data_IF_333613570945
#
_entry.id   IF_333613570945
#
_cell.length_a   1.000
_cell.length_b   1.000
_cell.length_c   1.000
_cell.angle_alpha   90.00
_cell.angle_beta   90.00
_cell.angle_gamma   90.00
#
_symmetry.space_group_name_H-M   'P 1'
#
loop_
_entity.id
_entity.type
_entity.pdbx_description
1 polymer ?
#
# COMPACT_ATOMS: atom_id res chain seq x y z
N UNK A 1 14.29 15.47 -22.84
CA UNK A 1 15.20 16.89 -22.88
C UNK A 1 16.01 16.88 -21.37
N UNK A 2 16.13 15.73 -20.77
CA UNK A 2 16.90 15.55 -19.87
C UNK A 2 18.08 14.33 -20.39
N UNK A 3 17.82 13.71 -21.45
CA UNK A 3 18.69 12.65 -21.13
C UNK A 3 20.41 13.09 -21.59
N UNK A 4 20.72 14.61 -21.66
CA UNK A 4 22.04 15.24 -21.79
C UNK A 4 23.00 14.91 -20.22
N UNK A 5 21.83 15.05 -19.66
CA UNK A 5 22.47 14.93 -18.09
C UNK A 5 22.87 13.76 -17.63
N UNK A 6 22.23 12.50 -18.43
CA UNK A 6 22.40 10.96 -18.11
C UNK A 6 23.91 10.74 -19.18
N UNK A 7 24.41 11.16 -19.54
CA UNK A 7 25.61 11.36 -20.83
C UNK A 7 27.10 11.47 -20.04
N UNK A 8 27.03 11.68 -19.00
CA UNK A 8 27.98 12.24 -18.21
C UNK A 8 28.76 10.52 -17.90
N UNK A 9 29.78 10.70 -18.13
CA UNK A 9 30.62 8.89 -17.36
C UNK A 9 30.54 8.61 -16.38
N UNK A 10 30.57 9.58 -15.35
CA UNK A 10 30.36 9.80 -13.67
C UNK A 10 29.29 10.31 -13.22
N UNK A 11 27.92 10.04 -12.47
CA UNK A 11 27.04 10.30 -11.47
C UNK A 11 27.55 11.58 -10.84
N UNK A 12 27.43 12.53 -11.31
CA UNK A 12 27.06 13.78 -10.18
C UNK A 12 25.67 14.93 -10.12
N UNK A 13 25.43 14.40 -8.45
CA UNK A 13 24.20 15.04 -8.23
C UNK A 13 24.08 16.57 -8.36
N UNK A 14 25.30 17.32 -8.11
CA UNK A 14 25.38 18.48 -8.35
C UNK A 14 24.36 19.48 -9.50
N UNK A 15 24.69 19.03 -10.59
CA UNK A 15 23.86 19.39 -11.85
C UNK A 15 22.55 20.04 -11.81
N UNK A 16 21.57 18.26 -11.48
CA UNK A 16 20.48 18.12 -11.24
C UNK A 16 19.72 19.12 -9.86
N UNK A 17 20.42 19.36 -9.16
CA UNK A 17 20.31 20.27 -7.67
C UNK A 17 20.09 21.84 -8.33
N UNK A 18 21.23 22.31 -8.76
CA UNK A 18 20.92 23.55 -9.28
C UNK A 18 19.87 24.07 -10.45
N UNK A 19 19.65 22.52 -11.74
CA UNK A 19 18.53 23.09 -12.65
C UNK A 19 17.49 22.81 -11.49
N UNK A 20 17.19 21.93 -10.62
CA UNK A 20 16.01 22.24 -9.35
C UNK A 20 15.68 23.42 -9.42
N UNK A 21 16.89 23.94 -8.18
CA UNK A 21 16.98 24.79 -8.09
C UNK A 21 15.96 26.45 -8.99
N UNK A 22 16.88 26.48 -10.17
CA UNK A 22 16.50 27.41 -11.23
C UNK A 22 15.10 27.62 -11.36
N UNK A 23 14.40 26.17 -11.27
CA UNK A 23 13.22 25.57 -11.99
C UNK A 23 12.27 26.56 -10.89
N UNK A 24 12.87 25.99 -9.70
CA UNK A 24 12.14 26.89 -8.56
C UNK A 24 12.13 28.19 -8.45
N UNK A 25 13.23 28.47 -8.85
CA UNK A 25 13.19 30.17 -8.57
C UNK A 25 12.66 31.04 -9.79
N UNK A 26 12.08 30.14 -11.08
CA UNK A 26 11.41 30.48 -12.09
C UNK A 26 9.94 30.48 -11.81
N UNK A 27 9.66 29.03 -10.62
CA UNK A 27 7.83 29.44 -10.54
C UNK A 27 7.66 27.62 -10.78
N UNK A 28 8.25 27.17 -11.81
CA UNK A 28 8.25 25.87 -12.44
C UNK A 28 8.42 24.74 -11.08
N UNK A 29 7.59 24.53 -10.07
CA UNK A 29 7.85 23.55 -9.26
C UNK A 29 7.83 22.16 -9.49
N UNK A 30 6.89 22.27 -10.54
CA UNK A 30 6.58 20.35 -11.10
C UNK A 30 7.78 20.09 -12.04
N UNK A 31 8.30 20.95 -12.97
CA UNK A 31 9.44 20.91 -13.74
C UNK A 31 10.78 20.00 -12.72
N UNK A 32 10.92 21.26 -11.45
CA UNK A 32 11.99 21.18 -10.28
C UNK A 32 11.80 19.63 -9.89
N UNK A 33 10.73 19.49 -9.18
CA UNK A 33 10.70 18.04 -9.02
C UNK A 33 11.14 16.38 -10.15
N UNK A 34 10.47 16.76 -11.23
CA UNK A 34 10.69 15.79 -12.41
C UNK A 34 12.38 16.19 -12.22
N UNK A 35 12.82 16.91 -12.19
CA UNK A 35 14.48 17.08 -12.22
C UNK A 35 14.93 15.70 -11.04
N UNK A 36 14.41 16.52 -9.79
CA UNK A 36 14.82 15.70 -8.55
C UNK A 36 14.78 13.77 -8.66
N UNK A 37 13.19 13.69 -9.14
CA UNK A 37 13.12 12.42 -9.65
C UNK A 37 14.08 11.79 -10.59
N UNK A 38 14.06 12.43 -11.63
CA UNK A 38 15.51 11.65 -12.30
C UNK A 38 16.77 11.57 -12.07
N UNK A 39 17.08 12.76 -10.92
CA UNK A 39 18.53 12.24 -9.88
C UNK A 39 18.43 11.18 -9.19
N UNK A 40 17.37 10.97 -8.64
CA UNK A 40 16.95 9.83 -7.90
C UNK A 40 17.03 8.24 -8.62
N UNK A 41 16.41 8.98 -9.34
CA UNK A 41 16.18 7.46 -10.66
C UNK A 41 17.53 7.08 -11.43
N UNK A 42 18.35 8.06 -11.37
CA UNK A 42 19.94 7.62 -11.52
C UNK A 42 21.06 7.29 -10.54
N UNK A 43 20.76 7.47 -9.30
CA UNK A 43 21.75 7.27 -7.99
C UNK A 43 21.08 5.75 -7.74
N UNK A 44 19.70 5.27 -8.00
CA UNK A 44 18.98 4.00 -8.16
C UNK A 44 19.64 3.02 -8.72
N UNK A 45 20.24 3.41 -10.45
CA UNK A 45 21.11 2.71 -11.02
C UNK A 45 22.51 2.18 -10.21
N UNK A 46 22.93 3.02 -9.62
CA UNK A 46 24.37 2.81 -9.06
C UNK A 46 24.63 1.65 -8.25
N UNK A 47 25.57 0.87 -8.25
CA UNK A 47 25.78 -0.21 -7.51
C UNK A 47 26.12 0.17 -5.85
N UNK A 48 26.38 1.24 -5.65
CA UNK A 48 27.41 1.71 -4.50
C UNK A 48 26.57 1.65 -2.98
N UNK A 49 24.88 1.47 -3.61
CA UNK A 49 23.74 1.43 -2.49
C UNK A 49 23.91 0.15 -1.51
N UNK A 50 23.94 1.38 -0.42
CA UNK A 50 23.62 0.24 1.29
C UNK A 50 22.52 -0.45 1.11
N UNK A 51 22.43 -1.28 1.53
CA UNK A 51 21.62 -2.64 1.42
C UNK A 51 20.08 -2.00 1.48
N UNK A 52 19.97 -0.66 2.83
CA UNK A 52 18.88 -0.67 3.37
C UNK A 52 18.26 1.05 1.74
N UNK A 53 18.78 1.62 1.76
CA UNK A 53 19.13 2.57 0.80
C UNK A 53 18.65 1.56 -0.25
N UNK A 54 19.10 0.70 -1.03
CA UNK A 54 18.48 -0.26 -2.14
C UNK A 54 17.13 -0.82 -2.04
N UNK A 55 16.79 -1.18 -0.84
CA UNK A 55 15.11 -1.21 -0.70
C UNK A 55 14.24 0.01 -1.27
N UNK A 56 14.73 1.03 -0.06
CA UNK A 56 14.38 2.18 -0.42
C UNK A 56 14.35 2.40 -1.72
N UNK A 57 14.96 2.76 -2.69
CA UNK A 57 15.58 3.19 -4.03
C UNK A 57 14.40 2.29 -4.98
N UNK A 58 14.77 0.48 -4.57
CA UNK A 58 13.76 -0.09 -5.63
C UNK A 58 12.61 -0.19 -5.12
N UNK A 59 11.90 -0.78 -3.85
CA UNK A 59 10.49 -0.58 -3.63
C UNK A 59 9.99 0.56 -3.58
N UNK A 60 10.67 1.54 -2.71
CA UNK A 60 10.17 2.63 -2.32
C UNK A 60 9.74 3.73 -3.50
N UNK A 61 10.90 4.32 -3.65
CA UNK A 61 11.57 5.00 -4.97
C UNK A 61 10.29 4.90 -5.97
N UNK A 62 9.62 3.91 -6.89
CA UNK A 62 9.16 3.94 -7.66
C UNK A 62 7.58 3.48 -7.54
N UNK A 63 7.32 3.44 -5.99
CA UNK A 63 5.98 3.54 -5.12
C UNK A 63 5.50 4.96 -4.66
N UNK A 64 6.48 6.03 -4.54
CA UNK A 64 6.05 7.44 -3.88
C UNK A 64 6.43 7.94 -4.64
N UNK A 65 7.49 7.87 -5.79
CA UNK A 65 8.04 8.97 -6.41
C UNK A 65 9.15 10.09 -5.64
N UNK A 66 9.98 9.47 -5.13
CA UNK A 66 10.73 9.65 -4.49
C UNK A 66 10.40 10.78 -3.57
N UNK A 67 9.19 10.86 -2.87
CA UNK A 67 8.76 11.95 -1.80
C UNK A 67 7.88 13.12 -2.94
N UNK A 68 8.27 13.39 -4.18
CA UNK A 68 7.85 14.33 -5.02
C UNK A 68 6.58 14.11 -5.79
N UNK A 69 5.71 13.04 -6.01
CA UNK A 69 4.57 12.65 -6.61
C UNK A 69 3.66 12.16 -5.79
N UNK A 70 2.94 12.54 -4.90
CA UNK A 70 2.01 11.51 -3.66
C UNK A 70 1.12 11.06 -4.51
N UNK A 71 0.15 11.63 -6.06
CA UNK A 71 -0.58 11.04 -6.63
C UNK A 71 -0.14 9.63 -6.56
N UNK A 72 0.87 8.91 -6.70
CA UNK A 72 1.18 7.68 -7.41
C UNK A 72 0.76 6.65 -6.21
N UNK A 73 1.15 7.38 -5.03
CA UNK A 73 0.56 6.56 -3.88
C UNK A 73 -0.80 6.42 -4.00
N UNK A 74 -2.14 7.46 -4.05
CA UNK A 74 -3.42 7.10 -3.89
C UNK A 74 -3.62 5.63 -5.03
N UNK A 75 -2.67 5.63 -6.20
CA UNK A 75 -3.18 4.30 -7.09
C UNK A 75 -2.75 3.37 -6.82
N UNK A 76 -1.82 3.15 -5.78
CA UNK A 76 -1.28 1.74 -4.86
C UNK A 76 -2.56 1.43 -3.50
N UNK A 77 -2.62 2.87 -2.83
CA UNK A 77 -3.97 2.55 -1.67
C UNK A 77 -5.66 1.98 -3.15
N UNK A 78 -5.58 2.41 -3.67
CA UNK A 78 -6.92 2.08 -4.83
C UNK A 78 -6.33 0.73 -5.12
N UNK A 79 -5.12 0.10 -5.57
CA UNK A 79 -5.46 -1.29 -6.07
C UNK A 79 -5.08 -2.02 -4.94
N UNK A 80 -4.58 -1.51 -3.70
CA UNK A 80 -4.89 -2.53 -2.52
C UNK A 80 -6.32 -2.80 -2.18
N UNK A 81 -7.47 -2.07 -2.02
CA UNK A 81 -8.61 -1.59 -1.44
C UNK A 81 -9.23 -2.49 -2.47
N UNK A 82 -8.88 -2.00 -4.33
CA UNK A 82 -9.45 -3.59 -4.95
C UNK A 82 -9.47 -4.63 -4.26
N UNK A 83 -8.19 -5.16 -4.38
CA UNK A 83 -7.59 -6.47 -4.37
C UNK A 83 -8.58 -7.13 -2.65
N UNK A 84 -8.30 -6.05 -1.80
CA UNK A 84 -8.92 -6.15 -0.33
C UNK A 84 -10.32 -6.66 -0.81
N UNK A 85 -11.19 -5.68 -1.44
CA UNK A 85 -12.79 -5.81 -1.61
C UNK A 85 -12.80 -6.95 -2.60
N UNK A 86 -12.31 -7.73 -3.60
CA UNK A 86 -12.21 -9.23 -4.46
C UNK A 86 -11.97 -10.24 -3.57
N UNK A 87 -10.85 -10.08 -2.71
CA UNK A 87 -10.03 -11.74 -1.99
C UNK A 87 -11.65 -11.32 -0.44
N UNK A 88 -12.12 -10.72 0.04
CA UNK A 88 -13.33 -10.34 0.89
C UNK A 88 -14.42 -10.56 0.93
N UNK A 89 -14.37 -10.47 -0.44
CA UNK A 89 -16.08 -10.40 -1.60
C UNK A 89 -15.51 -11.95 -1.37
N UNK A 90 -14.61 -12.73 -2.36
CA UNK A 90 -14.64 -14.24 -2.49
C UNK A 90 -14.77 -15.10 -0.58
N UNK A 91 -13.79 -14.79 0.15
CA UNK A 91 -14.29 -15.09 1.68
C UNK A 91 -15.07 -15.06 2.15
N UNK A 92 -16.56 -13.95 1.79
CA UNK A 92 -18.14 -14.24 2.02
C UNK A 92 -18.64 -14.65 1.64
N UNK A 93 -17.99 -15.36 -0.11
CA UNK A 93 -19.00 -16.15 -0.60
C UNK A 93 -18.36 -17.14 -0.40
N UNK A 94 -17.30 -17.41 0.28
CA UNK A 94 -16.92 -18.88 0.88
C UNK A 94 -17.46 -19.25 2.33
N UNK A 95 -18.07 -18.31 2.70
CA UNK A 95 -18.82 -18.52 3.88
C UNK A 95 -17.50 -18.87 4.93
N UNK A 96 -16.29 -18.47 4.57
CA UNK A 96 -14.78 -18.24 5.25
C UNK A 96 -15.10 -16.78 6.18
N UNK A 97 -15.26 -15.90 6.13
CA UNK A 97 -15.66 -14.71 6.65
C UNK A 97 -16.84 -15.14 7.92
N UNK A 98 -16.82 -15.31 9.36
CA UNK A 98 -17.56 -15.20 10.06
C UNK A 98 -17.80 -13.95 11.19
N UNK A 99 -18.90 -14.16 11.63
CA UNK A 99 -19.00 -13.07 13.04
C UNK A 99 -18.36 -13.72 14.04
N UNK A 100 -17.91 -12.27 14.72
CA UNK A 100 -17.20 -12.83 15.72
C UNK A 100 -17.53 -12.81 17.10
N UNK A 101 -18.94 -12.20 17.43
CA UNK A 101 -19.42 -12.20 18.87
C UNK A 101 -20.19 -12.72 18.90
N UNK A 102 -20.85 -13.76 20.14
CA UNK A 102 -21.63 -14.87 20.20
C UNK A 102 -22.69 -14.54 20.35
N UNK A 103 -23.61 -13.17 20.52
CA UNK A 103 -25.24 -12.66 19.95
C UNK A 103 -24.63 -12.31 17.88
N UNK A 104 -23.78 -12.60 17.85
CA UNK A 104 -24.64 -12.64 16.41
C UNK A 104 -25.13 -13.47 15.72
N UNK A 105 -25.58 -14.87 16.50
CA UNK A 105 -26.75 -16.02 16.38
C UNK A 105 -28.01 -15.91 17.50
N UNK A 106 -29.27 -15.95 16.46
CA UNK A 106 -30.29 -16.24 17.07
C UNK A 106 -30.48 -17.67 17.66
N UNK A 107 -31.55 -17.99 18.20
CA UNK A 107 -31.76 -19.47 18.59
C UNK A 107 -32.03 -20.33 17.49
N UNK A 108 -32.11 -19.87 16.40
CA UNK A 108 -32.40 -20.91 15.04
C UNK A 108 -30.58 -21.11 14.55
N UNK A 109 -29.47 -20.54 15.00
CA UNK A 109 -28.46 -20.44 14.77
C UNK A 109 -28.43 -19.86 13.48
N UNK A 110 -29.03 -18.81 13.00
CA UNK A 110 -28.96 -18.08 12.42
C UNK A 110 -28.09 -16.78 12.55
N UNK A 111 -27.97 -15.96 11.67
CA UNK A 111 -27.04 -14.60 12.00
C UNK A 111 -28.49 -13.50 11.72
N UNK A 112 -28.48 -12.88 13.74
CA UNK A 112 -29.55 -11.71 13.67
C UNK A 112 -29.73 -10.60 12.58
N UNK A 113 -30.91 -10.23 12.56
CA UNK A 113 -31.14 -9.12 12.09
C UNK A 113 -30.55 -7.75 12.53
N UNK A 114 -30.06 -7.67 13.92
CA UNK A 114 -29.43 -6.63 14.39
C UNK A 114 -27.84 -6.76 14.29
N UNK A 115 -27.50 -7.67 13.83
CA UNK A 115 -26.07 -8.16 13.65
C UNK A 115 -25.44 -6.93 12.63
N UNK A 116 -24.53 -6.22 12.16
CA UNK A 116 -23.97 -5.42 11.10
C UNK A 116 -23.87 -6.88 10.04
N UNK A 117 -24.41 -6.14 8.83
CA UNK A 117 -24.11 -7.10 7.50
C UNK A 117 -23.35 -6.58 7.11
N UNK A 118 -22.26 -7.63 6.44
CA UNK A 118 -20.83 -7.60 6.12
C UNK A 118 -21.03 -7.07 4.65
N UNK A 119 -20.19 -5.86 4.46
CA UNK A 119 -19.32 -4.82 3.32
C UNK A 119 -18.62 -5.14 2.90
N UNK A 120 -18.25 -6.00 1.84
CA UNK A 120 -16.74 -6.67 1.79
C UNK A 120 -15.97 -5.55 1.29
N UNK A 121 -16.50 -4.00 0.54
CA UNK A 121 -15.40 -3.13 -0.04
C UNK A 121 -15.65 -2.40 1.41
N UNK A 122 -16.11 -1.77 2.30
CA UNK A 122 -16.32 -1.16 3.85
C UNK A 122 -15.01 -1.89 4.35
N UNK A 123 -15.27 -3.05 4.70
CA UNK A 123 -14.50 -3.92 5.61
C UNK A 123 -12.93 -3.72 4.98
N UNK A 124 -12.88 -3.47 3.71
CA UNK A 124 -11.47 -3.49 2.86
C UNK A 124 -10.75 -2.53 2.72
N UNK A 125 -11.65 -1.25 2.87
CA UNK A 125 -10.86 0.45 3.68
C UNK A 125 -11.17 0.21 5.23
N UNK A 126 -11.66 -0.51 5.62
CA UNK A 126 -11.35 -0.22 7.05
C UNK A 126 -10.21 -0.66 8.11
N UNK A 127 -10.42 -1.95 7.72
CA UNK A 127 -8.53 -2.48 7.32
C UNK A 127 -7.50 -2.12 7.09
N UNK A 128 -8.00 -1.37 5.64
CA UNK A 128 -6.48 -0.51 4.91
C UNK A 128 -6.31 1.07 5.67
N UNK A 129 -7.28 1.29 5.62
CA UNK A 129 -6.79 2.79 6.73
C UNK A 129 -6.58 2.99 8.17
N UNK A 130 -5.68 2.79 8.35
CA UNK A 130 -5.51 2.58 9.85
C UNK A 130 -6.25 3.98 10.92
N UNK A 131 -6.72 5.19 10.13
CA UNK A 131 -6.95 6.58 11.27
C UNK A 131 -8.73 6.10 10.76
N UNK A 132 -9.38 5.17 9.97
CA UNK A 132 -10.90 5.50 9.83
C UNK A 132 -11.56 4.22 10.39
N UNK A 133 -12.26 4.34 11.19
CA UNK A 133 -12.89 3.34 11.91
C UNK A 133 -14.73 2.86 11.53
N UNK A 134 -15.17 2.58 10.80
CA UNK A 134 -16.48 1.75 9.94
C UNK A 134 -17.03 0.50 11.23
N UNK A 135 -16.20 0.55 11.94
CA UNK A 135 -16.64 -0.75 12.55
C UNK A 135 -17.28 -2.46 12.33
N UNK A 136 -16.60 -2.48 10.46
CA UNK A 136 -16.70 -3.58 9.78
C UNK A 136 -15.96 -4.85 10.72
N UNK A 137 -14.47 -4.61 10.94
CA UNK A 137 -13.64 -5.07 11.38
C UNK A 137 -14.07 -5.88 13.14
N UNK A 138 -14.82 -4.81 13.70
CA UNK A 138 -15.13 -5.88 15.17
C UNK A 138 -16.02 -6.72 14.79
N UNK A 139 -16.96 -6.68 13.92
CA UNK A 139 -17.74 -7.75 13.12
C UNK A 139 -17.56 -8.66 12.75
N UNK A 140 -16.84 -8.83 11.79
CA UNK A 140 -16.47 -9.92 11.19
C UNK A 140 -14.65 -10.13 10.76
N UNK A 141 -14.36 -11.13 11.04
CA UNK A 141 -13.20 -12.09 11.07
C UNK A 141 -12.98 -12.95 9.62
N UNK A 142 -12.09 -13.54 9.03
CA UNK A 142 -11.76 -14.59 8.19
C UNK A 142 -11.34 -15.53 9.52
N UNK A 143 -12.25 -16.58 9.31
CA UNK A 143 -11.98 -17.91 10.14
C UNK A 143 -10.86 -18.80 9.33
N UNK A 144 -9.73 -19.45 9.92
CA UNK A 144 -8.21 -19.83 9.40
C UNK A 144 -8.81 -21.21 9.00
N UNK A 145 -9.40 -21.62 10.05
CA UNK A 145 -9.67 -22.99 9.72
C UNK A 145 -11.02 -23.75 8.89
N UNK A 146 -11.87 -22.56 8.41
CA UNK A 146 -13.03 -22.92 7.33
C UNK A 146 -11.92 -22.41 5.47
N UNK A 147 -13.19 -22.80 5.07
CA UNK A 147 -12.44 -23.12 3.67
C UNK A 147 -11.68 -24.25 2.66
N UNK A 148 -11.69 -24.22 1.66
CA UNK A 148 -11.01 -25.29 1.07
C UNK A 148 -9.46 -25.76 1.40
N UNK A 149 -8.89 -26.13 1.02
CA UNK A 149 -7.57 -26.80 1.14
C UNK A 149 -6.90 -26.43 0.11
N UNK A 150 -5.84 -25.46 0.11
CA UNK A 150 -4.91 -25.17 -1.02
C UNK A 150 -3.31 -25.74 -0.33
N UNK A 151 -2.48 -26.03 -1.64
CA UNK A 151 -1.12 -26.68 -1.68
C UNK A 151 -0.03 -25.66 -2.29
N UNK A 152 0.07 -24.59 -1.85
CA UNK A 152 0.70 -23.72 -2.83
C UNK A 152 2.20 -23.97 -2.40
N UNK A 153 3.02 -24.17 -2.87
CA UNK A 153 4.26 -24.22 -2.25
C UNK A 153 5.02 -25.57 -1.74
N UNK A 154 3.93 -26.61 -1.63
CA UNK A 154 4.20 -27.54 -0.42
C UNK A 154 3.92 -27.43 1.02
N UNK A 155 3.05 -26.32 0.72
CA UNK A 155 2.58 -25.94 2.34
C UNK A 155 0.92 -26.73 2.17
N UNK A 156 0.31 -27.05 3.15
CA UNK A 156 -1.28 -26.95 3.40
C UNK A 156 -1.76 -26.03 3.93
N UNK A 157 -2.19 -25.05 3.27
CA UNK A 157 -3.24 -23.98 4.07
C UNK A 157 -4.84 -24.05 3.52
N UNK A 158 -5.24 -23.44 4.52
CA UNK A 158 -6.72 -23.56 4.48
C UNK A 158 -7.30 -21.77 3.14
N UNK A 159 -8.10 -21.40 2.72
CA UNK A 159 -8.23 -20.31 2.02
C UNK A 159 -8.44 -19.56 2.99
N UNK A 160 -9.12 -19.92 4.34
CA UNK A 160 -9.42 -18.51 5.39
C UNK A 160 -8.20 -18.53 6.22
N UNK A 161 -7.14 -19.63 6.34
CA UNK A 161 -5.36 -19.27 6.75
C UNK A 161 -5.08 -18.13 6.17
N UNK A 162 -5.09 -18.58 4.50
CA UNK A 162 -4.70 -17.58 3.57
C UNK A 162 -5.00 -16.43 3.83
N UNK A 163 -6.14 -16.12 3.63
CA UNK A 163 -7.33 -14.75 3.72
C UNK A 163 -6.96 -14.04 4.88
N UNK A 164 -6.89 -14.57 6.16
CA UNK A 164 -6.34 -14.39 7.40
C UNK A 164 -4.76 -13.54 7.25
N UNK A 165 -4.05 -14.19 6.36
CA UNK A 165 -2.82 -13.60 6.41
C UNK A 165 -2.88 -12.26 5.48
N UNK A 166 -3.16 -12.65 4.08
CA UNK A 166 -3.45 -11.70 3.45
C UNK A 166 -4.06 -10.48 4.34
N UNK A 167 -5.39 -10.08 5.15
CA UNK A 167 -5.28 -9.49 6.32
C UNK A 167 -4.27 -8.82 6.72
N UNK A 168 -3.62 -9.60 7.27
CA UNK A 168 -2.55 -8.59 8.12
C UNK A 168 -2.05 -7.82 7.12
N UNK A 169 -1.28 -8.39 6.59
CA UNK A 169 -0.44 -7.37 5.40
C UNK A 169 -1.21 -6.75 4.90
N UNK A 170 -2.79 -6.85 4.71
CA UNK A 170 -3.61 -5.45 3.99
C UNK A 170 -3.71 -4.55 5.08
N UNK A 171 -3.48 -4.59 5.76
CA UNK A 171 -3.43 -3.90 7.41
C UNK A 171 -2.35 -3.35 7.41
N UNK A 172 -0.84 -4.21 7.47
CA UNK A 172 0.50 -3.74 7.26
C UNK A 172 0.64 -2.62 6.54
N UNK A 173 0.47 -2.87 5.03
CA UNK A 173 0.81 -2.09 3.59
C UNK A 173 -0.33 -0.50 3.87
N UNK A 174 -1.38 -1.21 4.43
CA UNK A 174 -2.25 0.43 5.46
C UNK A 174 -1.13 1.39 6.45
N UNK A 175 -0.94 0.83 7.08
CA UNK A 175 -0.04 1.47 7.82
C UNK A 175 1.46 2.27 7.05
N UNK A 176 2.10 1.36 6.45
CA UNK A 176 2.84 1.70 5.60
C UNK A 176 2.66 2.70 4.66
N UNK A 177 1.80 2.67 3.88
CA UNK A 177 1.41 3.55 2.77
C UNK A 177 0.89 4.94 3.50
N UNK A 178 -0.29 5.07 4.26
CA UNK A 178 -0.43 6.17 5.36
C UNK A 178 0.55 6.99 5.65
N UNK A 179 1.17 6.08 6.05
CA UNK A 179 3.09 7.24 6.69
C UNK A 179 3.70 7.51 5.94
N UNK A 180 3.85 6.79 4.63
CA UNK A 180 4.54 7.53 3.07
C UNK A 180 3.44 8.64 2.46
N UNK A 181 2.15 8.46 2.93
CA UNK A 181 1.54 9.50 1.68
C UNK A 181 1.35 10.90 3.45
N UNK A 182 1.60 10.49 4.28
CA UNK A 182 1.54 11.83 5.18
C UNK A 182 3.00 12.48 5.05
N UNK A 183 4.16 11.79 4.91
CA UNK A 183 5.04 12.47 4.66
C UNK A 183 5.68 13.02 3.68
N UNK A 184 4.83 12.15 2.40
CA UNK A 184 5.43 12.98 1.15
C UNK A 184 4.65 14.40 1.03
N UNK A 185 3.24 14.44 1.82
CA UNK A 185 2.48 15.57 1.36
C UNK A 185 3.09 16.77 2.96
N UNK A 186 3.51 16.67 3.61
CA UNK A 186 4.34 17.47 4.65
C UNK A 186 5.21 17.83 4.42
N UNK A 187 6.09 16.70 3.02
CA UNK A 187 7.26 17.10 2.14
C UNK A 187 8.78 17.06 3.61
N UNK A 188 8.78 16.84 4.20
CA UNK A 188 9.62 16.03 4.97
C UNK A 188 10.90 15.62 4.31
N UNK A 189 10.81 14.86 3.39
CA UNK A 189 11.66 13.94 2.47
C UNK A 189 12.39 15.14 1.35
N UNK A 190 11.46 16.22 1.28
CA UNK A 190 12.40 17.10 -0.01
C UNK A 190 13.09 18.30 0.91
N UNK A 191 13.60 18.08 2.12
CA UNK A 191 14.69 19.18 2.75
C UNK A 191 15.98 18.01 2.39
#
# INVERSE_FOLDING_TARGET
RLEWLGLQGEYSPGPYEQLAKVLRESGDEDAAKTVLVAKNEEKAKQDDLTGTERIWYKFFGPMIGYGYRPWRALRYVAGFIVAGWILFGIGRLTKVVTPTHMDAYNEDGDISENYPKFNFLVYSVDMFVPLVNLHQAEYWLPNANKGFVMWPWGVTIRWGGFLRMYLWFHIAAGWVLTTLLVVGLTGLVAK
#
